data_IF_054408984561
#
_entry.id   IF_054408984561
#
_cell.length_a   1.000
_cell.length_b   1.000
_cell.length_c   1.000
_cell.angle_alpha   90.00
_cell.angle_beta   90.00
_cell.angle_gamma   90.00
#
_symmetry.space_group_name_H-M   'P 1'
#
loop_
_entity.id
_entity.type
_entity.pdbx_description
1 polymer ?
2 polymer ?
3 non-polymer ?
4 water ?
#
# COMPACT_ATOMS: atom_id res chain seq x y z
N UNK A 1 17.24 -24.21 -1.63
CA UNK A 1 16.87 -23.07 -2.58
C UNK A 1 15.73 -22.09 -2.07
N UNK A 2 15.74 -20.88 -2.61
CA UNK A 2 14.84 -19.82 -2.17
C UNK A 2 13.46 -19.98 -2.82
N UNK A 3 12.38 -19.83 -2.03
CA UNK A 3 10.99 -19.84 -2.55
C UNK A 3 10.77 -18.74 -3.48
N UNK A 4 9.92 -18.98 -4.44
CA UNK A 4 9.42 -17.90 -5.29
C UNK A 4 8.11 -17.36 -4.60
N UNK A 5 8.05 -16.05 -4.31
CA UNK A 5 6.79 -15.42 -3.85
C UNK A 5 5.61 -15.54 -4.89
N UNK A 6 4.36 -15.48 -4.41
CA UNK A 6 3.17 -15.30 -5.28
C UNK A 6 3.29 -13.97 -6.04
N UNK A 7 2.90 -13.93 -7.32
CA UNK A 7 2.83 -12.67 -8.13
C UNK A 7 1.43 -12.40 -8.70
N UNK B 1 -11.91 -9.17 29.39
CA UNK B 1 -12.62 -8.64 28.16
C UNK B 1 -11.76 -8.75 26.89
N UNK B 2 -12.00 -9.79 26.08
CA UNK B 2 -11.06 -10.04 25.02
C UNK B 2 -11.14 -9.07 23.83
N UNK B 3 -10.12 -9.07 23.00
CA UNK B 3 -10.26 -8.50 21.64
C UNK B 3 -11.39 -9.15 20.86
N UNK B 4 -11.83 -8.48 19.82
CA UNK B 4 -12.97 -8.95 19.03
C UNK B 4 -12.84 -8.47 17.61
N UNK B 5 -13.64 -9.07 16.73
CA UNK B 5 -13.82 -8.57 15.36
C UNK B 5 -15.29 -8.26 15.18
N UNK B 6 -15.57 -7.19 14.47
CA UNK B 6 -16.92 -6.76 14.16
C UNK B 6 -17.08 -6.76 12.64
N UNK B 7 -18.21 -7.25 12.15
CA UNK B 7 -18.52 -7.20 10.72
C UNK B 7 -18.92 -5.79 10.29
N UNK B 8 -18.09 -5.21 9.44
CA UNK B 8 -18.40 -3.89 8.85
C UNK B 8 -19.24 -4.06 7.59
N UNK B 9 -18.86 -5.04 6.77
CA UNK B 9 -19.51 -5.31 5.48
C UNK B 9 -19.73 -6.79 5.36
N UNK B 10 -20.94 -7.17 5.02
CA UNK B 10 -21.27 -8.60 5.01
C UNK B 10 -22.66 -8.88 4.54
N UNK B 11 -23.04 -10.16 4.44
CA UNK B 11 -24.40 -10.48 4.07
C UNK B 11 -25.41 -9.95 5.06
N UNK B 12 -26.64 -9.73 4.59
CA UNK B 12 -27.65 -9.24 5.51
C UNK B 12 -27.82 -10.17 6.72
N UNK B 13 -28.03 -9.60 7.86
CA UNK B 13 -28.03 -10.43 9.04
C UNK B 13 -26.71 -10.37 9.76
N UNK B 14 -25.59 -10.10 9.06
CA UNK B 14 -24.26 -10.19 9.75
C UNK B 14 -23.65 -8.86 10.15
N UNK B 15 -24.07 -7.76 9.53
CA UNK B 15 -23.39 -6.49 9.72
C UNK B 15 -23.57 -6.07 11.18
N UNK B 16 -22.49 -5.67 11.82
CA UNK B 16 -22.55 -5.27 13.23
C UNK B 16 -22.36 -6.43 14.21
N UNK B 17 -22.34 -7.68 13.75
CA UNK B 17 -22.08 -8.81 14.66
C UNK B 17 -20.64 -8.77 15.15
N UNK B 18 -20.45 -9.09 16.43
CA UNK B 18 -19.13 -9.05 17.04
C UNK B 18 -18.75 -10.43 17.50
N UNK B 19 -17.50 -10.82 17.28
CA UNK B 19 -17.00 -12.15 17.64
C UNK B 19 -15.75 -12.00 18.50
N UNK B 20 -15.81 -12.45 19.77
CA UNK B 20 -14.63 -12.28 20.65
C UNK B 20 -13.53 -13.24 20.18
N UNK B 21 -12.29 -12.77 20.24
CA UNK B 21 -11.11 -13.58 19.89
C UNK B 21 -10.47 -13.98 21.23
N UNK B 22 -10.96 -15.06 21.79
CA UNK B 22 -10.63 -15.53 23.12
C UNK B 22 -9.46 -16.48 23.20
N UNK B 23 -9.03 -17.02 22.05
CA UNK B 23 -7.95 -18.02 22.04
C UNK B 23 -7.49 -18.21 20.63
N UNK B 24 -6.34 -18.83 20.50
CA UNK B 24 -5.85 -19.20 19.19
C UNK B 24 -6.84 -20.22 18.58
N UNK B 25 -6.80 -20.34 17.28
CA UNK B 25 -7.54 -21.31 16.49
C UNK B 25 -9.02 -21.07 16.33
N UNK B 26 -9.40 -19.81 16.55
CA UNK B 26 -10.67 -19.31 16.09
C UNK B 26 -10.65 -19.11 14.61
N UNK B 27 -11.62 -19.76 13.93
CA UNK B 27 -11.64 -19.82 12.50
C UNK B 27 -12.78 -18.98 11.94
N UNK B 28 -12.44 -18.20 10.92
CA UNK B 28 -13.42 -17.55 10.03
C UNK B 28 -13.66 -18.47 8.83
N UNK B 29 -14.92 -18.78 8.57
CA UNK B 29 -15.23 -19.66 7.42
C UNK B 29 -16.68 -19.79 7.12
N UNK B 30 -16.98 -20.33 5.93
CA UNK B 30 -18.34 -20.64 5.58
C UNK B 30 -18.77 -22.02 6.08
N UNK B 31 -17.87 -22.80 6.65
CA UNK B 31 -18.26 -24.03 7.31
C UNK B 31 -18.94 -23.74 8.64
N UNK B 32 -20.00 -24.49 8.94
CA UNK B 32 -20.73 -24.37 10.23
C UNK B 32 -19.86 -24.70 11.44
N UNK B 33 -18.77 -25.44 11.21
CA UNK B 33 -17.81 -25.76 12.23
C UNK B 33 -17.02 -24.51 12.66
N UNK B 34 -16.98 -23.45 11.84
CA UNK B 34 -16.22 -22.24 12.16
C UNK B 34 -16.79 -21.51 13.35
N UNK B 35 -15.94 -21.03 14.25
CA UNK B 35 -16.37 -20.18 15.35
C UNK B 35 -16.90 -18.87 14.84
N UNK B 36 -16.30 -18.36 13.77
CA UNK B 36 -16.83 -17.21 13.06
C UNK B 36 -17.40 -17.72 11.73
N UNK B 37 -18.64 -18.21 11.84
CA UNK B 37 -19.35 -18.80 10.72
C UNK B 37 -20.13 -17.74 10.01
N UNK B 38 -19.80 -17.53 8.73
CA UNK B 38 -20.50 -16.56 7.86
C UNK B 38 -20.90 -17.30 6.59
N UNK B 39 -22.20 -17.44 6.36
CA UNK B 39 -22.71 -18.15 5.22
C UNK B 39 -22.61 -17.27 3.99
N UNK B 40 -21.44 -17.23 3.39
CA UNK B 40 -21.19 -16.39 2.22
C UNK B 40 -20.26 -17.22 1.34
N UNK B 41 -20.62 -17.42 0.08
CA UNK B 41 -19.87 -18.28 -0.82
C UNK B 41 -18.50 -17.73 -1.20
N UNK B 42 -18.25 -16.45 -0.97
CA UNK B 42 -16.91 -15.87 -1.19
C UNK B 42 -15.89 -16.27 -0.10
N UNK B 43 -16.35 -16.80 1.03
CA UNK B 43 -15.46 -17.35 2.05
C UNK B 43 -15.17 -18.79 1.77
N UNK B 44 -13.93 -19.18 1.97
CA UNK B 44 -13.59 -20.61 2.03
C UNK B 44 -14.24 -21.26 3.24
N UNK B 45 -14.35 -22.59 3.20
CA UNK B 45 -14.97 -23.32 4.33
C UNK B 45 -14.19 -23.09 5.62
N UNK B 46 -12.86 -23.14 5.53
CA UNK B 46 -11.96 -22.61 6.58
C UNK B 46 -11.09 -21.61 5.91
N UNK B 47 -11.31 -20.32 6.21
CA UNK B 47 -10.67 -19.24 5.45
C UNK B 47 -9.46 -18.67 6.11
N UNK B 48 -9.60 -18.34 7.40
CA UNK B 48 -8.53 -17.76 8.18
C UNK B 48 -8.73 -18.10 9.63
N UNK B 49 -7.66 -17.99 10.42
CA UNK B 49 -7.74 -18.23 11.83
C UNK B 49 -6.94 -17.18 12.56
N UNK B 50 -7.20 -17.10 13.86
CA UNK B 50 -6.45 -16.23 14.74
C UNK B 50 -5.44 -16.97 15.60
N UNK B 51 -4.40 -16.28 15.95
CA UNK B 51 -3.42 -16.71 16.91
C UNK B 51 -3.38 -15.64 18.00
N UNK B 52 -3.35 -16.09 19.24
CA UNK B 52 -3.27 -15.21 20.40
C UNK B 52 -2.02 -15.59 21.15
N UNK B 53 -1.12 -14.64 21.29
CA UNK B 53 0.15 -14.83 22.02
C UNK B 53 0.16 -13.71 23.05
N UNK B 54 -0.41 -13.99 24.23
CA UNK B 54 -0.62 -13.00 25.27
C UNK B 54 -1.60 -11.94 24.82
N UNK B 55 -1.17 -10.67 24.82
CA UNK B 55 -2.00 -9.58 24.25
C UNK B 55 -1.85 -9.45 22.71
N UNK B 56 -0.91 -10.17 22.08
CA UNK B 56 -0.72 -10.01 20.61
C UNK B 56 -1.62 -10.95 19.84
N UNK B 57 -2.49 -10.35 19.02
CA UNK B 57 -3.37 -11.11 18.18
C UNK B 57 -2.92 -11.00 16.72
N UNK B 58 -2.80 -12.17 16.09
CA UNK B 58 -2.52 -12.27 14.66
C UNK B 58 -3.57 -13.03 13.88
N UNK B 59 -3.66 -12.77 12.59
CA UNK B 59 -4.55 -13.47 11.70
C UNK B 59 -3.70 -14.21 10.67
N UNK B 60 -4.14 -15.42 10.32
CA UNK B 60 -3.39 -16.33 9.45
C UNK B 60 -4.34 -16.79 8.34
N UNK B 61 -3.94 -16.69 7.09
CA UNK B 61 -4.72 -17.25 6.01
C UNK B 61 -4.58 -18.75 5.92
N UNK B 62 -5.68 -19.47 5.68
CA UNK B 62 -5.69 -20.93 5.62
C UNK B 62 -5.80 -21.44 4.20
N UNK B 63 -5.08 -20.82 3.30
CA UNK B 63 -5.15 -21.21 1.89
C UNK B 63 -6.54 -20.93 1.27
N UNK B 64 -7.04 -19.75 1.54
CA UNK B 64 -8.29 -19.31 0.92
C UNK B 64 -8.15 -19.01 -0.56
N UNK B 65 -9.22 -19.28 -1.30
CA UNK B 65 -9.32 -18.79 -2.72
C UNK B 65 -9.23 -17.24 -2.77
N UNK B 66 -10.04 -16.56 -1.96
CA UNK B 66 -10.23 -15.08 -2.11
C UNK B 66 -9.33 -14.24 -1.23
N UNK B 67 -8.40 -14.87 -0.51
CA UNK B 67 -7.33 -14.24 0.23
C UNK B 67 -7.81 -13.68 1.53
N UNK B 68 -6.85 -13.44 2.41
CA UNK B 68 -7.08 -12.70 3.66
C UNK B 68 -6.20 -11.45 3.52
N UNK B 69 -6.86 -10.27 3.58
CA UNK B 69 -6.25 -9.03 3.21
C UNK B 69 -6.40 -8.09 4.41
N UNK B 70 -5.29 -7.55 4.89
CA UNK B 70 -5.33 -6.69 6.08
C UNK B 70 -4.91 -5.30 5.64
N UNK B 71 -5.84 -4.32 5.81
CA UNK B 71 -5.65 -2.96 5.36
C UNK B 71 -5.15 -2.92 3.91
N UNK B 72 -5.72 -3.73 3.05
CA UNK B 72 -5.37 -3.76 1.64
C UNK B 72 -4.14 -4.56 1.26
N UNK B 73 -3.45 -5.18 2.23
CA UNK B 73 -2.26 -6.00 1.96
C UNK B 73 -2.65 -7.48 2.05
N UNK B 74 -2.36 -8.22 0.98
CA UNK B 74 -2.66 -9.65 0.93
C UNK B 74 -1.67 -10.35 1.87
N UNK B 75 -2.17 -11.21 2.72
CA UNK B 75 -1.31 -11.94 3.64
C UNK B 75 -0.96 -13.25 2.95
N UNK B 76 0.32 -13.55 2.79
CA UNK B 76 0.63 -14.85 2.17
C UNK B 76 0.01 -16.04 2.96
N UNK B 77 -0.51 -17.05 2.22
CA UNK B 77 -1.10 -18.21 2.90
C UNK B 77 -0.20 -18.77 4.01
N UNK B 78 -0.77 -18.99 5.18
CA UNK B 78 -0.10 -19.58 6.34
C UNK B 78 0.96 -18.64 7.00
N UNK B 79 1.10 -17.42 6.50
CA UNK B 79 1.80 -16.36 7.24
C UNK B 79 0.86 -15.72 8.25
N UNK B 80 1.46 -15.18 9.30
CA UNK B 80 0.71 -14.52 10.32
C UNK B 80 0.89 -13.00 10.15
N UNK B 81 -0.20 -12.27 10.37
CA UNK B 81 -0.18 -10.80 10.30
C UNK B 81 -0.64 -10.28 11.67
N UNK B 82 0.26 -9.56 12.32
CA UNK B 82 0.04 -8.98 13.63
C UNK B 82 -1.02 -7.87 13.51
N UNK B 83 -2.04 -7.92 14.36
CA UNK B 83 -3.15 -6.97 14.29
C UNK B 83 -2.96 -5.88 15.33
N UNK B 84 -3.50 -4.72 15.03
CA UNK B 84 -3.61 -3.60 15.96
C UNK B 84 -5.03 -3.04 15.85
N UNK B 85 -5.43 -2.32 16.89
CA UNK B 85 -6.75 -1.76 17.00
C UNK B 85 -7.13 -1.03 15.71
N UNK B 86 -8.32 -1.35 15.25
CA UNK B 86 -8.97 -0.77 14.09
C UNK B 86 -8.47 -1.28 12.75
N UNK B 87 -7.57 -2.27 12.74
CA UNK B 87 -7.23 -2.87 11.46
C UNK B 87 -8.48 -3.48 10.79
N UNK B 88 -8.51 -3.49 9.48
CA UNK B 88 -9.53 -4.18 8.72
C UNK B 88 -9.03 -5.48 8.13
N UNK B 89 -9.85 -6.51 8.25
CA UNK B 89 -9.56 -7.82 7.71
C UNK B 89 -10.63 -8.16 6.69
N UNK B 90 -10.24 -8.31 5.46
CA UNK B 90 -11.14 -8.66 4.37
C UNK B 90 -10.92 -10.12 3.95
N UNK B 91 -11.99 -10.90 4.06
CA UNK B 91 -12.01 -12.31 3.69
C UNK B 91 -13.10 -12.44 2.68
N UNK B 92 -12.72 -12.54 1.39
CA UNK B 92 -13.72 -12.50 0.33
C UNK B 92 -14.48 -11.17 0.36
N UNK B 93 -15.82 -11.21 0.33
CA UNK B 93 -16.66 -10.01 0.35
C UNK B 93 -17.01 -9.52 1.77
N UNK B 94 -16.44 -10.14 2.79
CA UNK B 94 -16.75 -9.78 4.15
C UNK B 94 -15.58 -8.99 4.73
N UNK B 95 -15.88 -7.86 5.36
CA UNK B 95 -14.82 -7.04 5.93
C UNK B 95 -15.13 -6.86 7.40
N UNK B 96 -14.15 -7.25 8.21
CA UNK B 96 -14.20 -7.13 9.65
C UNK B 96 -13.30 -5.98 10.09
N UNK B 97 -13.64 -5.40 11.22
CA UNK B 97 -12.72 -4.50 11.96
C UNK B 97 -12.26 -5.23 13.21
N UNK B 98 -10.97 -5.16 13.49
CA UNK B 98 -10.38 -5.73 14.73
C UNK B 98 -10.39 -4.68 15.83
N UNK B 99 -10.84 -5.09 17.00
CA UNK B 99 -10.94 -4.24 18.17
C UNK B 99 -10.04 -4.87 19.22
N UNK B 100 -9.12 -4.08 19.74
CA UNK B 100 -8.21 -4.54 20.79
C UNK B 100 -8.99 -4.93 22.02
N UNK B 101 -10.13 -4.26 22.30
CA UNK B 101 -10.99 -4.64 23.40
C UNK B 101 -12.43 -4.52 22.88
N UNK B 102 -13.12 -5.65 22.77
CA UNK B 102 -14.53 -5.67 22.35
C UNK B 102 -15.46 -5.41 23.47
N UNK B 103 -16.74 -5.74 23.27
CA UNK B 103 -17.74 -5.41 24.33
C UNK B 103 -18.44 -6.63 24.82
N UNK B 104 -17.83 -7.79 24.60
CA UNK B 104 -18.42 -9.06 24.97
C UNK B 104 -17.64 -9.52 26.23
N UNK B 105 -18.38 -9.99 27.25
CA UNK B 105 -17.86 -10.53 28.52
C UNK B 105 -16.77 -11.61 28.44
N UNK C 1 -6.06 29.56 6.23
CA UNK C 1 -5.78 28.55 5.15
C UNK C 1 -6.42 27.18 5.43
N UNK C 2 -7.55 26.88 4.80
CA UNK C 2 -8.24 25.65 5.17
C UNK C 2 -7.55 24.35 4.74
N UNK C 3 -7.96 23.22 5.33
CA UNK C 3 -7.56 21.93 4.76
C UNK C 3 -8.03 21.79 3.31
N UNK C 4 -7.40 20.87 2.60
CA UNK C 4 -7.71 20.67 1.21
C UNK C 4 -7.45 19.24 0.82
N UNK C 5 -7.96 18.87 -0.36
CA UNK C 5 -7.64 17.61 -1.01
C UNK C 5 -7.01 17.95 -2.35
N UNK C 6 -5.96 17.22 -2.71
CA UNK C 6 -5.27 17.38 -3.99
C UNK C 6 -5.42 16.07 -4.75
N UNK C 7 -5.73 16.16 -6.04
CA UNK C 7 -5.83 14.97 -6.91
C UNK C 7 -4.43 14.48 -7.23
N UNK C 8 -4.10 13.29 -6.74
CA UNK C 8 -2.83 12.66 -7.01
C UNK C 8 -2.91 11.82 -8.30
N UNK C 9 -4.05 11.11 -8.44
CA UNK C 9 -4.30 10.23 -9.58
C UNK C 9 -5.70 10.54 -10.09
N UNK C 10 -5.85 10.73 -11.36
CA UNK C 10 -7.16 11.06 -11.92
C UNK C 10 -7.03 11.29 -13.41
N UNK C 11 -8.10 11.83 -14.02
CA UNK C 11 -7.99 12.14 -15.44
C UNK C 11 -6.95 13.22 -15.68
N UNK C 12 -6.35 13.24 -16.87
CA UNK C 12 -5.30 14.18 -17.12
C UNK C 12 -5.68 15.59 -16.88
N UNK C 13 -6.90 16.06 -17.03
CA UNK C 13 -7.16 17.46 -16.77
C UNK C 13 -7.24 17.85 -15.29
N UNK C 14 -7.31 16.85 -14.41
CA UNK C 14 -7.61 17.04 -12.99
C UNK C 14 -6.42 16.81 -12.04
N UNK C 15 -5.38 16.15 -12.51
CA UNK C 15 -4.27 15.76 -11.63
C UNK C 15 -3.60 17.02 -11.16
N UNK C 16 -3.32 17.08 -9.86
CA UNK C 16 -2.68 18.27 -9.24
C UNK C 16 -3.72 19.32 -8.81
N UNK C 17 -5.00 19.21 -9.18
CA UNK C 17 -5.98 20.21 -8.76
C UNK C 17 -6.22 20.09 -7.26
N UNK C 18 -6.37 21.22 -6.58
CA UNK C 18 -6.59 21.24 -5.14
C UNK C 18 -7.97 21.80 -4.82
N UNK C 19 -8.65 21.24 -3.86
CA UNK C 19 -10.01 21.64 -3.48
C UNK C 19 -10.07 21.90 -1.98
N UNK C 20 -10.30 23.16 -1.55
CA UNK C 20 -10.35 23.47 -0.14
C UNK C 20 -11.60 22.80 0.49
N UNK C 21 -11.43 22.26 1.70
CA UNK C 21 -12.51 21.65 2.43
C UNK C 21 -12.87 22.64 3.56
N UNK C 22 -13.71 23.60 3.23
CA UNK C 22 -14.03 24.72 4.09
C UNK C 22 -15.20 24.51 5.02
N UNK C 23 -16.02 23.48 4.79
CA UNK C 23 -17.24 23.31 5.57
C UNK C 23 -17.82 21.94 5.33
N UNK C 24 -18.74 21.55 6.19
CA UNK C 24 -19.51 20.35 6.00
C UNK C 24 -20.32 20.44 4.71
N UNK C 25 -20.72 19.28 4.22
CA UNK C 25 -21.63 19.18 3.07
C UNK C 25 -20.97 19.36 1.74
N UNK C 26 -19.65 19.36 1.70
CA UNK C 26 -18.92 19.32 0.44
C UNK C 26 -18.96 17.89 -0.08
N UNK C 27 -19.43 17.74 -1.33
CA UNK C 27 -19.58 16.46 -1.95
C UNK C 27 -18.54 16.29 -3.10
N UNK C 28 -17.95 15.11 -3.13
CA UNK C 28 -17.14 14.64 -4.25
C UNK C 28 -18.03 13.81 -5.16
N UNK C 29 -18.00 14.08 -6.43
CA UNK C 29 -18.78 13.27 -7.40
C UNK C 29 -18.59 13.64 -8.84
N UNK C 30 -19.15 12.82 -9.70
CA UNK C 30 -19.17 13.13 -11.11
C UNK C 30 -20.30 14.02 -11.52
N UNK C 31 -21.26 14.27 -10.64
CA UNK C 31 -22.31 15.24 -10.96
C UNK C 31 -21.74 16.66 -10.85
N UNK C 32 -22.16 17.54 -11.74
CA UNK C 32 -21.77 18.98 -11.70
C UNK C 32 -22.30 19.68 -10.44
N UNK C 33 -23.31 19.10 -9.81
CA UNK C 33 -23.84 19.57 -8.55
C UNK C 33 -22.79 19.41 -7.40
N UNK C 34 -21.78 18.54 -7.58
CA UNK C 34 -20.75 18.35 -6.60
C UNK C 34 -19.84 19.55 -6.47
N UNK C 35 -19.50 19.94 -5.24
CA UNK C 35 -18.51 20.99 -5.03
C UNK C 35 -17.16 20.53 -5.45
N UNK C 36 -16.86 19.24 -5.27
CA UNK C 36 -15.67 18.64 -5.86
C UNK C 36 -16.14 17.76 -7.02
N UNK C 37 -16.32 18.43 -8.15
CA UNK C 37 -16.78 17.83 -9.39
C UNK C 37 -15.57 17.34 -10.18
N UNK C 38 -15.55 16.05 -10.45
CA UNK C 38 -14.54 15.43 -11.30
C UNK C 38 -15.24 14.60 -12.34
N UNK C 39 -15.03 14.93 -13.61
CA UNK C 39 -15.59 14.19 -14.70
C UNK C 39 -14.86 12.88 -14.91
N UNK C 40 -15.20 11.88 -14.10
CA UNK C 40 -14.58 10.57 -14.21
C UNK C 40 -15.70 9.56 -14.01
N UNK C 41 -15.88 8.66 -14.95
CA UNK C 41 -17.04 7.76 -14.93
C UNK C 41 -16.95 6.72 -13.80
N UNK C 42 -15.77 6.51 -13.21
CA UNK C 42 -15.66 5.61 -12.08
C UNK C 42 -16.19 6.21 -10.75
N UNK C 43 -16.45 7.53 -10.71
CA UNK C 43 -17.05 8.19 -9.58
C UNK C 43 -18.55 8.12 -9.69
N UNK C 44 -19.20 7.85 -8.56
CA UNK C 44 -20.64 7.97 -8.50
C UNK C 44 -21.02 9.46 -8.64
N UNK C 45 -22.27 9.74 -8.98
CA UNK C 45 -22.71 11.13 -9.15
C UNK C 45 -22.52 11.92 -7.86
N UNK C 46 -22.88 11.30 -6.72
CA UNK C 46 -22.49 11.75 -5.40
C UNK C 46 -21.77 10.58 -4.74
N UNK C 47 -20.46 10.71 -4.58
CA UNK C 47 -19.60 9.59 -4.22
C UNK C 47 -19.27 9.55 -2.72
N UNK C 48 -18.83 10.71 -2.21
CA UNK C 48 -18.45 10.88 -0.84
C UNK C 48 -18.66 12.33 -0.45
N UNK C 49 -18.72 12.61 0.85
CA UNK C 49 -18.89 13.97 1.33
C UNK C 49 -18.06 14.17 2.57
N UNK C 50 -17.85 15.42 2.94
CA UNK C 50 -17.09 15.79 4.08
C UNK C 50 -17.95 16.33 5.19
N UNK C 51 -17.52 16.01 6.41
CA UNK C 51 -17.98 16.68 7.59
C UNK C 51 -16.79 17.42 8.22
N UNK C 52 -17.05 18.67 8.62
CA UNK C 52 -16.07 19.53 9.26
C UNK C 52 -16.59 19.88 10.62
N UNK C 53 -15.83 19.51 11.63
CA UNK C 53 -16.15 19.86 13.00
C UNK C 53 -14.91 20.57 13.54
N UNK C 54 -14.90 21.91 13.41
CA UNK C 54 -13.74 22.73 13.82
C UNK C 54 -12.57 22.44 12.87
N UNK C 55 -11.44 21.98 13.40
CA UNK C 55 -10.30 21.54 12.57
C UNK C 55 -10.43 20.06 12.12
N UNK C 56 -11.41 19.31 12.62
CA UNK C 56 -11.50 17.87 12.35
C UNK C 56 -12.33 17.64 11.09
N UNK C 57 -11.68 17.09 10.07
CA UNK C 57 -12.33 16.77 8.85
C UNK C 57 -12.50 15.26 8.74
N UNK C 58 -13.72 14.85 8.45
CA UNK C 58 -14.04 13.44 8.17
C UNK C 58 -14.67 13.29 6.78
N UNK C 59 -14.47 12.09 6.20
CA UNK C 59 -15.06 11.78 4.94
C UNK C 59 -16.07 10.65 5.16
N UNK C 60 -17.16 10.75 4.41
CA UNK C 60 -18.29 9.81 4.49
C UNK C 60 -18.53 9.23 3.12
N UNK C 61 -18.61 7.90 3.02
CA UNK C 61 -18.94 7.29 1.71
C UNK C 61 -20.44 7.38 1.52
N UNK C 62 -20.90 7.69 0.29
CA UNK C 62 -22.32 7.83 0.02
C UNK C 62 -22.94 6.63 -0.67
N UNK C 63 -22.48 5.44 -0.31
CA UNK C 63 -22.95 4.23 -0.97
C UNK C 63 -22.42 4.15 -2.39
N UNK C 64 -21.17 4.57 -2.63
CA UNK C 64 -20.62 4.57 -3.96
C UNK C 64 -20.38 3.15 -4.48
N UNK C 65 -20.58 2.97 -5.78
CA UNK C 65 -20.35 1.63 -6.39
C UNK C 65 -18.88 1.19 -6.23
N UNK C 66 -17.94 2.11 -6.51
CA UNK C 66 -16.51 1.79 -6.54
C UNK C 66 -15.80 2.14 -5.23
N UNK C 67 -16.52 2.49 -4.18
CA UNK C 67 -16.02 2.57 -2.83
C UNK C 67 -15.24 3.82 -2.55
N UNK C 68 -15.11 4.11 -1.25
CA UNK C 68 -14.21 5.15 -0.78
C UNK C 68 -13.27 4.40 0.14
N UNK C 69 -11.97 4.48 -0.08
CA UNK C 69 -10.98 3.73 0.66
C UNK C 69 -9.96 4.72 1.19
N UNK C 70 -9.70 4.71 2.50
CA UNK C 70 -8.69 5.64 3.07
C UNK C 70 -7.54 4.80 3.56
N UNK C 71 -6.34 5.00 3.01
CA UNK C 71 -5.13 4.26 3.37
C UNK C 71 -5.37 2.74 3.44
N UNK C 72 -6.05 2.24 2.44
CA UNK C 72 -6.34 0.82 2.30
C UNK C 72 -7.52 0.30 3.12
N UNK C 73 -8.21 1.15 3.88
CA UNK C 73 -9.38 0.76 4.65
C UNK C 73 -10.62 1.26 3.95
N UNK C 74 -11.55 0.34 3.70
CA UNK C 74 -12.77 0.63 3.02
C UNK C 74 -13.64 1.36 3.99
N UNK C 75 -14.27 2.42 3.55
CA UNK C 75 -15.27 3.11 4.35
C UNK C 75 -16.62 2.50 3.97
N UNK C 76 -17.27 1.86 4.92
CA UNK C 76 -18.57 1.26 4.59
C UNK C 76 -19.59 2.30 4.16
N UNK C 77 -20.55 1.95 3.29
CA UNK C 77 -21.59 2.94 2.92
C UNK C 77 -22.17 3.71 4.10
N UNK C 78 -22.17 5.02 3.99
CA UNK C 78 -22.73 5.98 5.00
C UNK C 78 -21.95 6.03 6.32
N UNK C 79 -20.81 5.35 6.39
CA UNK C 79 -19.90 5.43 7.55
C UNK C 79 -18.89 6.54 7.31
N UNK C 80 -18.12 6.89 8.31
CA UNK C 80 -17.25 8.04 8.24
C UNK C 80 -15.85 7.66 8.70
N UNK C 81 -14.89 8.44 8.30
CA UNK C 81 -13.47 8.25 8.61
C UNK C 81 -12.89 9.61 8.94
N UNK C 82 -12.32 9.75 10.12
CA UNK C 82 -11.57 10.98 10.49
C UNK C 82 -10.27 11.05 9.73
N UNK C 83 -9.99 12.16 9.08
CA UNK C 83 -8.79 12.30 8.26
C UNK C 83 -7.68 12.99 9.01
N UNK C 84 -6.45 12.69 8.62
CA UNK C 84 -5.25 13.35 9.12
C UNK C 84 -4.33 13.67 7.95
N UNK C 85 -3.44 14.61 8.18
CA UNK C 85 -2.52 15.09 7.18
C UNK C 85 -1.85 13.91 6.44
N UNK C 86 -1.89 14.00 5.13
CA UNK C 86 -1.29 13.09 4.18
C UNK C 86 -2.05 11.79 3.96
N UNK C 87 -3.22 11.64 4.56
CA UNK C 87 -4.06 10.48 4.19
C UNK C 87 -4.36 10.43 2.70
N UNK C 88 -4.44 9.21 2.17
CA UNK C 88 -4.90 9.03 0.79
C UNK C 88 -6.28 8.48 0.72
N UNK C 89 -7.09 9.08 -0.13
CA UNK C 89 -8.50 8.74 -0.27
C UNK C 89 -8.72 8.32 -1.71
N UNK C 90 -9.09 7.07 -1.90
CA UNK C 90 -9.35 6.55 -3.24
C UNK C 90 -10.84 6.37 -3.48
N UNK C 91 -11.35 7.07 -4.49
CA UNK C 91 -12.75 7.06 -4.88
C UNK C 91 -12.75 6.62 -6.32
N UNK C 92 -13.07 5.37 -6.59
CA UNK C 92 -12.93 4.80 -7.93
C UNK C 92 -11.47 4.89 -8.39
N UNK C 93 -11.25 5.42 -9.59
CA UNK C 93 -9.92 5.59 -10.18
C UNK C 93 -9.30 6.96 -9.85
N UNK C 94 -9.86 7.69 -8.90
CA UNK C 94 -9.29 8.93 -8.48
C UNK C 94 -8.68 8.73 -7.10
N UNK C 95 -7.48 9.22 -6.88
CA UNK C 95 -6.86 9.21 -5.54
C UNK C 95 -6.53 10.61 -5.16
N UNK C 96 -7.06 11.03 -4.02
CA UNK C 96 -6.77 12.31 -3.41
C UNK C 96 -5.80 12.15 -2.26
N UNK C 97 -5.03 13.20 -2.01
CA UNK C 97 -4.27 13.33 -0.77
C UNK C 97 -4.92 14.43 0.06
N UNK C 98 -5.11 14.17 1.35
CA UNK C 98 -5.64 15.15 2.27
C UNK C 98 -4.51 15.97 2.90
N UNK C 99 -4.68 17.28 2.89
CA UNK C 99 -3.71 18.23 3.45
C UNK C 99 -4.41 18.95 4.57
N UNK C 100 -3.85 18.88 5.77
CA UNK C 100 -4.40 19.57 6.92
C UNK C 100 -4.40 21.08 6.70
N UNK C 101 -3.41 21.58 5.96
CA UNK C 101 -3.41 22.97 5.49
C UNK C 101 -3.00 22.99 4.01
N UNK C 102 -3.93 23.39 3.14
CA UNK C 102 -3.65 23.49 1.68
C UNK C 102 -2.89 24.78 1.30
N UNK C 103 -2.93 25.16 0.02
CA UNK C 103 -2.53 26.48 -0.60
C UNK C 103 -1.26 26.38 -1.44
N UNK D 1 17.59 3.50 24.43
CA UNK D 1 16.65 2.63 23.66
C UNK D 1 16.85 2.71 22.13
N UNK D 2 17.53 1.72 21.55
CA UNK D 2 17.83 1.83 20.13
C UNK D 2 16.62 1.71 19.20
N UNK D 3 16.79 2.11 17.94
CA UNK D 3 15.78 1.75 16.93
C UNK D 3 15.65 0.23 16.81
N UNK D 4 14.53 -0.19 16.22
CA UNK D 4 14.24 -1.62 16.10
C UNK D 4 13.40 -1.86 14.88
N UNK D 5 13.34 -3.14 14.48
CA UNK D 5 12.38 -3.60 13.46
C UNK D 5 11.50 -4.64 14.13
N UNK D 6 10.21 -4.58 13.84
CA UNK D 6 9.22 -5.50 14.34
C UNK D 6 8.66 -6.30 13.16
N UNK D 7 8.50 -7.59 13.36
CA UNK D 7 7.89 -8.46 12.31
C UNK D 7 6.36 -8.25 12.33
N UNK D 8 5.84 -7.65 11.27
CA UNK D 8 4.39 -7.44 11.14
C UNK D 8 3.73 -8.67 10.47
N UNK D 9 4.41 -9.18 9.45
CA UNK D 9 3.93 -10.36 8.69
C UNK D 9 5.10 -11.33 8.58
N UNK D 10 4.85 -12.55 8.99
CA UNK D 10 5.88 -13.55 8.91
C UNK D 10 5.39 -14.87 9.41
N UNK D 11 6.33 -15.86 9.52
CA UNK D 11 5.94 -17.13 10.05
C UNK D 11 5.49 -17.02 11.50
N UNK D 12 4.65 -17.96 11.92
CA UNK D 12 4.16 -17.88 13.30
C UNK D 12 5.30 -17.97 14.26
N UNK D 13 5.21 -17.27 15.37
CA UNK D 13 6.39 -17.39 16.28
C UNK D 13 7.58 -16.53 15.85
N UNK D 14 7.50 -15.87 14.70
CA UNK D 14 8.30 -14.64 14.49
C UNK D 14 7.44 -13.37 14.54
N UNK D 15 6.12 -13.47 14.31
CA UNK D 15 5.28 -12.32 14.21
C UNK D 15 5.27 -11.61 15.53
N UNK D 16 5.45 -10.30 15.49
CA UNK D 16 5.53 -9.48 16.73
C UNK D 16 6.94 -9.38 17.32
N UNK D 17 7.90 -10.18 16.87
CA UNK D 17 9.27 -10.12 17.46
C UNK D 17 9.90 -8.80 17.07
N UNK D 18 10.66 -8.23 18.00
CA UNK D 18 11.39 -7.00 17.76
C UNK D 18 12.90 -7.29 17.74
N UNK D 19 13.59 -6.66 16.84
CA UNK D 19 15.05 -6.80 16.72
C UNK D 19 15.69 -5.44 16.78
N UNK D 20 16.45 -5.15 17.85
CA UNK D 20 17.08 -3.85 17.96
C UNK D 20 18.16 -3.69 16.87
N UNK D 21 18.22 -2.50 16.28
CA UNK D 21 19.21 -2.19 15.27
C UNK D 21 20.26 -1.30 15.95
N UNK D 22 21.21 -1.94 16.63
CA UNK D 22 22.16 -1.28 17.49
C UNK D 22 23.45 -0.88 16.81
N UNK D 23 23.73 -1.41 15.63
CA UNK D 23 25.03 -1.16 14.97
C UNK D 23 24.92 -1.63 13.55
N UNK D 24 25.88 -1.18 12.75
CA UNK D 24 26.04 -1.65 11.41
C UNK D 24 26.27 -3.14 11.39
N UNK D 25 26.03 -3.71 10.21
CA UNK D 25 26.44 -5.12 9.92
C UNK D 25 25.42 -6.12 10.44
N UNK D 26 24.26 -5.66 10.87
CA UNK D 26 23.16 -6.56 11.22
C UNK D 26 22.51 -7.04 9.93
N UNK D 27 22.42 -8.36 9.77
CA UNK D 27 21.93 -8.96 8.53
C UNK D 27 20.56 -9.64 8.80
N UNK D 28 19.63 -9.41 7.90
CA UNK D 28 18.37 -10.13 7.82
C UNK D 28 18.57 -11.28 6.81
N UNK D 29 18.19 -12.48 7.20
CA UNK D 29 18.33 -13.61 6.32
C UNK D 29 17.80 -14.91 6.85
N UNK D 30 17.68 -15.90 5.96
CA UNK D 30 17.31 -17.21 6.40
C UNK D 30 18.51 -18.04 6.84
N UNK D 31 19.73 -17.54 6.68
CA UNK D 31 20.88 -18.24 7.26
C UNK D 31 20.89 -18.05 8.78
N UNK D 32 21.24 -19.09 9.51
CA UNK D 32 21.38 -19.06 10.99
C UNK D 32 22.45 -18.09 11.45
N UNK D 33 23.39 -17.79 10.56
CA UNK D 33 24.43 -16.79 10.80
C UNK D 33 23.85 -15.37 10.89
N UNK D 34 22.64 -15.13 10.37
CA UNK D 34 22.02 -13.81 10.41
C UNK D 34 21.66 -13.36 11.81
N UNK D 35 21.92 -12.10 12.14
CA UNK D 35 21.48 -11.54 13.42
C UNK D 35 19.98 -11.45 13.47
N UNK D 36 19.36 -11.14 12.33
CA UNK D 36 17.91 -11.24 12.20
C UNK D 36 17.63 -12.47 11.34
N UNK D 37 17.62 -13.60 12.02
CA UNK D 37 17.43 -14.93 11.44
C UNK D 37 15.99 -15.25 11.48
N UNK D 38 15.41 -15.43 10.28
CA UNK D 38 13.99 -15.79 10.14
C UNK D 38 13.95 -16.99 9.23
N UNK D 39 13.42 -18.10 9.75
CA UNK D 39 13.27 -19.31 8.97
C UNK D 39 12.09 -19.18 8.02
N UNK D 40 12.31 -18.52 6.91
CA UNK D 40 11.31 -18.36 5.89
C UNK D 40 12.05 -18.52 4.56
N UNK D 41 11.59 -19.47 3.75
CA UNK D 41 12.29 -19.81 2.51
C UNK D 41 12.25 -18.71 1.45
N UNK D 42 11.35 -17.74 1.59
CA UNK D 42 11.30 -16.62 0.66
C UNK D 42 12.43 -15.58 0.89
N UNK D 43 13.12 -15.65 2.05
CA UNK D 43 14.27 -14.83 2.33
C UNK D 43 15.50 -15.45 1.77
N UNK D 44 16.37 -14.62 1.19
CA UNK D 44 17.71 -15.08 0.83
C UNK D 44 18.49 -15.40 2.12
N UNK D 45 19.55 -16.17 1.97
CA UNK D 45 20.38 -16.55 3.14
C UNK D 45 20.96 -15.31 3.83
N UNK D 46 21.44 -14.38 3.03
CA UNK D 46 21.73 -13.00 3.46
C UNK D 46 20.96 -12.11 2.53
N UNK D 47 19.91 -11.49 3.07
CA UNK D 47 18.91 -10.78 2.24
C UNK D 47 19.15 -9.29 2.16
N UNK D 48 19.33 -8.70 3.34
CA UNK D 48 19.53 -7.26 3.49
C UNK D 48 20.30 -7.05 4.78
N UNK D 49 20.93 -5.88 4.90
CA UNK D 49 21.68 -5.56 6.09
C UNK D 49 21.48 -4.12 6.45
N UNK D 50 21.85 -3.77 7.69
CA UNK D 50 21.72 -2.41 8.16
C UNK D 50 23.06 -1.69 8.24
N UNK D 51 23.00 -0.40 7.96
CA UNK D 51 24.07 0.51 8.27
C UNK D 51 23.56 1.53 9.27
N UNK D 52 24.37 1.76 10.32
CA UNK D 52 24.06 2.71 11.37
C UNK D 52 25.18 3.72 11.34
N UNK D 53 24.82 4.94 11.01
CA UNK D 53 25.79 6.02 10.84
C UNK D 53 25.28 7.13 11.75
N UNK D 54 25.73 7.11 13.02
CA UNK D 54 25.16 7.91 14.09
C UNK D 54 23.68 7.61 14.31
N UNK D 55 22.85 8.65 14.16
CA UNK D 55 21.39 8.49 14.20
C UNK D 55 20.77 7.98 12.86
N UNK D 56 21.55 7.91 11.77
CA UNK D 56 20.98 7.51 10.47
C UNK D 56 21.04 6.02 10.32
N UNK D 57 19.86 5.37 10.27
CA UNK D 57 19.79 3.96 10.07
C UNK D 57 19.28 3.69 8.65
N UNK D 58 20.05 2.90 7.89
CA UNK D 58 19.69 2.56 6.53
C UNK D 58 19.66 1.02 6.35
N UNK D 59 18.88 0.59 5.36
CA UNK D 59 18.83 -0.78 4.97
C UNK D 59 19.40 -0.89 3.56
N UNK D 60 20.16 -1.96 3.36
CA UNK D 60 20.89 -2.23 2.09
C UNK D 60 20.46 -3.59 1.58
N UNK D 61 20.05 -3.66 0.31
CA UNK D 61 19.68 -4.99 -0.26
C UNK D 61 20.96 -5.70 -0.67
N UNK D 62 21.02 -7.01 -0.41
CA UNK D 62 22.23 -7.81 -0.71
C UNK D 62 22.05 -8.67 -1.94
N UNK D 63 21.37 -8.15 -2.94
CA UNK D 63 21.08 -8.93 -4.16
C UNK D 63 20.09 -10.03 -3.90
N UNK D 64 19.07 -9.78 -3.08
CA UNK D 64 18.07 -10.80 -2.77
C UNK D 64 17.19 -11.18 -3.97
N UNK D 65 16.82 -12.44 -4.03
CA UNK D 65 15.95 -12.93 -5.09
C UNK D 65 14.59 -12.24 -5.08
N UNK D 66 13.97 -12.16 -3.89
CA UNK D 66 12.63 -11.62 -3.73
C UNK D 66 12.60 -10.15 -3.35
N UNK D 67 13.76 -9.48 -3.38
CA UNK D 67 13.88 -8.03 -3.27
C UNK D 67 13.73 -7.52 -1.87
N UNK D 68 14.19 -6.31 -1.65
CA UNK D 68 13.91 -5.54 -0.47
C UNK D 68 13.18 -4.32 -0.94
N UNK D 69 11.98 -4.08 -0.41
CA UNK D 69 11.11 -3.03 -0.84
C UNK D 69 10.73 -2.21 0.38
N UNK D 70 10.95 -0.91 0.34
CA UNK D 70 10.55 -0.04 1.47
C UNK D 70 9.44 0.86 1.00
N UNK D 71 8.27 0.79 1.66
CA UNK D 71 7.09 1.57 1.34
C UNK D 71 6.80 1.54 -0.18
N UNK D 72 6.85 0.35 -0.74
CA UNK D 72 6.58 0.11 -2.13
C UNK D 72 7.70 0.46 -3.12
N UNK D 73 8.84 0.92 -2.67
CA UNK D 73 9.96 1.26 -3.51
C UNK D 73 11.02 0.20 -3.40
N UNK D 74 11.42 -0.33 -4.55
CA UNK D 74 12.45 -1.36 -4.62
C UNK D 74 13.79 -0.75 -4.28
N UNK D 75 14.55 -1.41 -3.45
CA UNK D 75 15.95 -1.04 -3.23
C UNK D 75 16.79 -1.94 -4.11
N UNK D 76 17.40 -1.42 -5.14
CA UNK D 76 18.27 -2.28 -5.98
C UNK D 76 19.40 -2.94 -5.22
N UNK D 77 19.91 -4.08 -5.71
CA UNK D 77 21.11 -4.67 -5.12
C UNK D 77 22.22 -3.69 -4.80
N UNK D 78 22.68 -3.73 -3.55
CA UNK D 78 23.79 -2.89 -3.01
C UNK D 78 23.44 -1.41 -2.87
N UNK D 79 22.19 -1.02 -3.18
CA UNK D 79 21.68 0.32 -2.88
C UNK D 79 21.12 0.37 -1.48
N UNK D 80 20.76 1.56 -1.01
CA UNK D 80 20.31 1.65 0.37
C UNK D 80 19.09 2.54 0.46
N UNK D 81 18.40 2.45 1.59
CA UNK D 81 17.27 3.33 1.92
C UNK D 81 17.49 3.81 3.35
N UNK D 82 17.52 5.13 3.54
CA UNK D 82 17.53 5.75 4.86
C UNK D 82 16.16 5.59 5.47
N UNK D 83 16.08 5.03 6.68
CA UNK D 83 14.79 4.65 7.27
C UNK D 83 14.30 5.71 8.22
N UNK D 84 12.98 5.78 8.35
CA UNK D 84 12.32 6.68 9.29
C UNK D 84 11.19 5.91 9.97
N UNK D 85 10.77 6.44 11.10
CA UNK D 85 9.74 5.86 11.91
C UNK D 85 8.54 5.41 11.09
N UNK D 86 8.15 4.16 11.30
CA UNK D 86 7.00 3.52 10.71
C UNK D 86 7.18 3.07 9.28
N UNK D 87 8.36 3.23 8.68
CA UNK D 87 8.59 2.61 7.40
C UNK D 87 8.32 1.09 7.42
N UNK D 88 7.78 0.58 6.31
CA UNK D 88 7.60 -0.86 6.15
C UNK D 88 8.63 -1.40 5.19
N UNK D 89 9.26 -2.50 5.59
CA UNK D 89 10.32 -3.13 4.83
C UNK D 89 9.84 -4.53 4.48
N UNK D 90 9.69 -4.81 3.21
CA UNK D 90 9.28 -6.12 2.74
C UNK D 90 10.44 -6.87 2.13
N UNK D 91 10.77 -8.01 2.73
CA UNK D 91 11.83 -8.91 2.27
C UNK D 91 11.15 -10.23 1.99
N UNK D 92 10.90 -10.54 0.75
CA UNK D 92 10.07 -11.74 0.42
C UNK D 92 8.69 -11.67 1.04
N UNK D 93 8.27 -12.72 1.73
CA UNK D 93 6.96 -12.78 2.41
C UNK D 93 6.99 -12.26 3.85
N UNK D 94 8.09 -11.62 4.26
CA UNK D 94 8.19 -11.06 5.56
C UNK D 94 8.09 -9.55 5.45
N UNK D 95 7.27 -8.93 6.29
CA UNK D 95 7.19 -7.49 6.35
C UNK D 95 7.54 -7.04 7.74
N UNK D 96 8.52 -6.16 7.81
CA UNK D 96 8.93 -5.52 9.05
C UNK D 96 8.42 -4.09 9.10
N UNK D 97 8.22 -3.58 10.30
CA UNK D 97 8.05 -2.15 10.53
C UNK D 97 9.30 -1.63 11.26
N UNK D 98 9.80 -0.49 10.83
CA UNK D 98 10.91 0.19 11.49
C UNK D 98 10.42 1.17 12.54
N UNK D 99 10.99 1.09 13.73
CA UNK D 99 10.67 1.95 14.85
C UNK D 99 11.90 2.73 15.22
N UNK D 100 11.78 4.04 15.21
CA UNK D 100 12.87 4.92 15.55
C UNK D 100 13.34 4.68 16.99
N UNK D 101 12.43 4.34 17.86
CA UNK D 101 12.76 3.87 19.23
C UNK D 101 11.91 2.62 19.52
N UNK D 102 12.56 1.47 19.71
CA UNK D 102 11.85 0.23 20.07
C UNK D 102 11.44 0.25 21.54
N UNK E 1 17.89 23.36 -15.05
CA UNK E 1 18.03 21.87 -14.89
C UNK E 1 16.68 21.15 -14.74
N UNK E 2 16.20 20.52 -15.81
CA UNK E 2 14.89 19.91 -15.71
C UNK E 2 14.81 18.66 -14.83
N UNK E 3 13.59 18.26 -14.45
CA UNK E 3 13.40 16.91 -13.87
C UNK E 3 13.89 15.83 -14.83
N UNK E 4 14.10 14.65 -14.30
CA UNK E 4 14.61 13.53 -15.09
C UNK E 4 14.12 12.22 -14.49
N UNK E 5 14.24 11.16 -15.29
CA UNK E 5 14.06 9.80 -14.80
C UNK E 5 15.39 9.05 -15.03
N UNK E 6 15.74 8.22 -14.07
CA UNK E 6 16.98 7.45 -14.11
C UNK E 6 16.55 5.97 -14.04
N UNK E 7 17.18 5.12 -14.84
CA UNK E 7 16.91 3.69 -14.80
C UNK E 7 17.59 3.06 -13.56
N UNK E 8 16.77 2.55 -12.65
CA UNK E 8 17.25 1.83 -11.51
C UNK E 8 17.45 0.34 -11.82
N UNK E 9 16.50 -0.23 -12.54
CA UNK E 9 16.48 -1.66 -12.87
C UNK E 9 16.13 -1.77 -14.33
N UNK E 10 16.94 -2.50 -15.07
CA UNK E 10 16.65 -2.62 -16.51
C UNK E 10 17.62 -3.58 -17.18
N UNK E 11 17.50 -3.74 -18.49
CA UNK E 11 18.45 -4.56 -19.20
C UNK E 11 19.86 -4.00 -19.12
N UNK E 12 20.84 -4.89 -19.27
CA UNK E 12 22.21 -4.42 -19.19
C UNK E 12 22.48 -3.33 -20.25
N UNK E 13 23.27 -2.38 -19.89
CA UNK E 13 23.41 -1.26 -20.79
C UNK E 13 22.50 -0.11 -20.42
N UNK E 14 21.38 -0.35 -19.71
CA UNK E 14 20.48 0.79 -19.41
C UNK E 14 20.60 1.34 -17.99
N UNK E 15 21.10 0.54 -17.04
CA UNK E 15 21.01 0.93 -15.64
C UNK E 15 21.85 2.18 -15.43
N UNK E 16 21.29 3.17 -14.76
CA UNK E 16 21.99 4.43 -14.53
C UNK E 16 21.77 5.47 -15.63
N UNK E 17 21.21 5.10 -16.78
CA UNK E 17 20.92 6.10 -17.83
C UNK E 17 19.84 7.07 -17.36
N UNK E 18 20.01 8.35 -17.67
CA UNK E 18 19.12 9.40 -17.22
C UNK E 18 18.47 10.06 -18.42
N UNK E 19 17.18 10.36 -18.32
CA UNK E 19 16.41 10.96 -19.43
C UNK E 19 15.72 12.22 -18.89
N UNK E 20 16.10 13.40 -19.39
CA UNK E 20 15.47 14.63 -18.89
C UNK E 20 14.03 14.72 -19.36
N UNK E 21 13.15 15.20 -18.49
CA UNK E 21 11.73 15.37 -18.80
C UNK E 21 11.48 16.84 -19.00
N UNK E 22 11.74 17.29 -20.22
CA UNK E 22 11.81 18.73 -20.56
C UNK E 22 10.49 19.27 -21.06
N UNK E 23 9.53 18.38 -21.41
CA UNK E 23 8.27 18.82 -21.95
C UNK E 23 7.31 17.69 -21.91
N UNK E 24 6.04 18.04 -22.07
CA UNK E 24 5.01 17.04 -22.16
C UNK E 24 5.28 16.18 -23.43
N UNK E 25 4.65 15.04 -23.46
CA UNK E 25 4.65 14.12 -24.61
C UNK E 25 5.94 13.31 -24.82
N UNK E 26 6.74 13.25 -23.77
CA UNK E 26 7.88 12.29 -23.75
C UNK E 26 7.34 10.91 -23.44
N UNK E 27 7.66 9.95 -24.30
CA UNK E 27 7.15 8.60 -24.22
C UNK E 27 8.24 7.60 -23.84
N UNK E 28 7.87 6.71 -22.91
CA UNK E 28 8.63 5.52 -22.58
C UNK E 28 8.05 4.37 -23.38
N UNK E 29 8.91 3.63 -24.07
CA UNK E 29 8.45 2.46 -24.84
C UNK E 29 9.52 1.63 -25.45
N UNK E 30 9.13 0.44 -25.92
CA UNK E 30 10.06 -0.39 -26.66
C UNK E 30 10.15 -0.04 -28.11
N UNK E 31 9.28 0.85 -28.61
CA UNK E 31 9.44 1.34 -29.98
C UNK E 31 10.61 2.30 -30.06
N UNK E 32 11.37 2.21 -31.15
CA UNK E 32 12.48 3.15 -31.45
C UNK E 32 12.04 4.59 -31.60
N UNK E 33 10.76 4.77 -31.90
CA UNK E 33 10.13 6.09 -31.98
C UNK E 33 10.04 6.76 -30.59
N UNK E 34 10.13 5.99 -29.51
CA UNK E 34 10.03 6.55 -28.15
C UNK E 34 11.21 7.43 -27.80
N UNK E 35 10.98 8.57 -27.14
CA UNK E 35 12.09 9.38 -26.62
C UNK E 35 12.85 8.65 -25.55
N UNK E 36 12.15 7.87 -24.74
CA UNK E 36 12.76 6.99 -23.77
C UNK E 36 12.57 5.56 -24.28
N UNK E 37 13.48 5.20 -25.20
CA UNK E 37 13.48 3.92 -25.87
C UNK E 37 14.29 2.91 -25.06
N UNK E 38 13.62 1.86 -24.63
CA UNK E 38 14.24 0.74 -23.92
C UNK E 38 13.84 -0.55 -24.60
N UNK E 39 14.84 -1.23 -25.16
CA UNK E 39 14.61 -2.43 -25.93
C UNK E 39 14.34 -3.61 -24.99
N UNK E 40 13.11 -3.72 -24.53
CA UNK E 40 12.77 -4.76 -23.56
C UNK E 40 11.34 -5.16 -23.91
N UNK E 41 11.12 -6.46 -24.13
CA UNK E 41 9.82 -6.97 -24.60
C UNK E 41 8.71 -6.82 -23.53
N UNK E 42 9.04 -6.59 -22.26
CA UNK E 42 8.03 -6.36 -21.23
C UNK E 42 7.43 -4.94 -21.29
N UNK E 43 8.04 -4.02 -22.05
CA UNK E 43 7.45 -2.70 -22.31
C UNK E 43 6.53 -2.77 -23.50
N UNK E 44 5.42 -2.08 -23.43
CA UNK E 44 4.62 -1.80 -24.64
C UNK E 44 5.43 -0.89 -25.59
N UNK E 45 5.03 -0.90 -26.86
CA UNK E 45 5.72 -0.08 -27.86
C UNK E 45 5.67 1.40 -27.50
N UNK E 46 4.50 1.86 -27.05
CA UNK E 46 4.31 3.13 -26.37
C UNK E 46 3.66 2.80 -25.06
N UNK E 47 4.41 2.93 -23.96
CA UNK E 47 4.00 2.39 -22.67
C UNK E 47 3.35 3.43 -21.77
N UNK E 48 4.08 4.54 -21.58
CA UNK E 48 3.65 5.62 -20.74
C UNK E 48 4.26 6.90 -21.26
N UNK E 49 3.68 8.02 -20.84
CA UNK E 49 4.19 9.33 -21.25
C UNK E 49 4.17 10.25 -20.07
N UNK E 50 4.88 11.36 -20.22
CA UNK E 50 4.90 12.41 -19.24
C UNK E 50 4.14 13.64 -19.66
N UNK E 51 3.56 14.27 -18.66
CA UNK E 51 2.94 15.58 -18.83
C UNK E 51 3.63 16.53 -17.85
N UNK E 52 3.94 17.72 -18.34
CA UNK E 52 4.61 18.75 -17.55
C UNK E 52 3.71 19.94 -17.52
N UNK E 53 3.30 20.33 -16.33
CA UNK E 53 2.50 21.54 -16.12
C UNK E 53 3.29 22.39 -15.13
N UNK E 54 4.15 23.26 -15.64
CA UNK E 54 5.04 24.07 -14.83
C UNK E 54 6.06 23.20 -14.10
N UNK E 55 6.10 23.24 -12.78
CA UNK E 55 6.91 22.29 -11.98
C UNK E 55 6.23 20.92 -11.76
N UNK E 56 4.95 20.76 -12.10
CA UNK E 56 4.25 19.49 -11.82
C UNK E 56 4.43 18.52 -12.97
N UNK E 57 5.09 17.40 -12.67
CA UNK E 57 5.29 16.35 -13.62
C UNK E 57 4.36 15.18 -13.27
N UNK E 58 3.62 14.71 -14.26
CA UNK E 58 2.78 13.51 -14.12
C UNK E 58 3.16 12.45 -15.17
N UNK E 59 2.85 11.20 -14.83
CA UNK E 59 3.04 10.10 -15.73
C UNK E 59 1.69 9.53 -16.03
N UNK E 60 1.50 9.17 -17.29
CA UNK E 60 0.20 8.71 -17.81
C UNK E 60 0.42 7.37 -18.48
N UNK E 61 -0.37 6.36 -18.10
CA UNK E 61 -0.28 5.10 -18.79
C UNK E 61 -0.96 5.17 -20.16
N UNK E 62 -0.36 4.53 -21.16
CA UNK E 62 -0.90 4.54 -22.52
C UNK E 62 -1.52 3.20 -22.89
N UNK E 63 -2.30 2.66 -21.95
CA UNK E 63 -2.99 1.43 -22.15
C UNK E 63 -2.04 0.25 -22.26
N UNK E 64 -0.97 0.23 -21.48
CA UNK E 64 0.03 -0.80 -21.57
C UNK E 64 -0.51 -2.15 -21.10
N UNK E 65 -0.02 -3.20 -21.73
CA UNK E 65 -0.32 -4.57 -21.26
C UNK E 65 0.17 -4.81 -19.83
N UNK E 66 1.41 -4.42 -19.55
CA UNK E 66 2.03 -4.72 -18.22
C UNK E 66 1.84 -3.63 -17.17
N UNK E 67 1.09 -2.57 -17.51
CA UNK E 67 0.72 -1.50 -16.58
C UNK E 67 1.87 -0.57 -16.29
N UNK E 68 1.49 0.59 -15.75
CA UNK E 68 2.46 1.57 -15.23
C UNK E 68 2.14 1.65 -13.74
N UNK E 69 3.17 1.39 -12.94
CA UNK E 69 3.00 1.18 -11.51
C UNK E 69 3.91 2.19 -10.80
N UNK E 70 3.34 2.99 -9.93
CA UNK E 70 4.08 4.06 -9.24
C UNK E 70 4.13 3.69 -7.74
N UNK E 71 5.34 3.49 -7.22
CA UNK E 71 5.61 3.03 -5.87
C UNK E 71 4.76 1.82 -5.53
N UNK E 72 4.68 0.88 -6.45
CA UNK E 72 3.94 -0.35 -6.25
C UNK E 72 2.41 -0.27 -6.42
N UNK E 73 1.89 0.89 -6.77
CA UNK E 73 0.46 1.08 -7.01
C UNK E 73 0.22 1.17 -8.50
N UNK E 74 -0.67 0.34 -9.02
CA UNK E 74 -1.00 0.32 -10.44
C UNK E 74 -1.77 1.61 -10.73
N UNK E 75 -1.40 2.33 -11.76
CA UNK E 75 -2.14 3.50 -12.12
C UNK E 75 -3.31 2.99 -12.95
N UNK E 76 -4.54 3.40 -12.67
CA UNK E 76 -5.62 3.05 -13.63
C UNK E 76 -5.31 3.41 -15.06
N UNK E 77 -5.60 2.48 -16.01
CA UNK E 77 -5.13 2.71 -17.41
C UNK E 77 -5.71 4.06 -17.87
N UNK E 78 -4.89 4.82 -18.57
CA UNK E 78 -5.23 6.12 -19.18
C UNK E 78 -5.39 7.24 -18.13
N UNK E 79 -5.21 6.94 -16.82
CA UNK E 79 -5.18 7.96 -15.81
C UNK E 79 -3.73 8.49 -15.68
N UNK E 80 -3.67 9.63 -15.02
CA UNK E 80 -2.44 10.31 -14.81
C UNK E 80 -2.10 10.24 -13.32
N UNK E 81 -0.83 10.23 -13.01
CA UNK E 81 -0.34 10.16 -11.60
C UNK E 81 0.70 11.28 -11.44
N UNK E 82 0.44 12.17 -10.51
CA UNK E 82 1.34 13.26 -10.15
C UNK E 82 2.58 12.69 -9.48
N UNK E 83 3.76 13.09 -9.94
CA UNK E 83 5.01 12.57 -9.41
C UNK E 83 5.60 13.51 -8.41
N UNK E 84 6.37 12.95 -7.48
CA UNK E 84 7.22 13.69 -6.55
C UNK E 84 8.61 13.05 -6.56
N UNK E 85 9.57 13.82 -6.08
CA UNK E 85 10.96 13.40 -6.04
C UNK E 85 11.09 12.01 -5.42
N UNK E 86 11.83 11.17 -6.10
CA UNK E 86 12.18 9.81 -5.70
C UNK E 86 11.09 8.79 -5.94
N UNK E 87 9.96 9.18 -6.54
CA UNK E 87 9.00 8.16 -6.92
C UNK E 87 9.61 7.14 -7.89
N UNK E 88 9.14 5.90 -7.77
CA UNK E 88 9.51 4.85 -8.74
C UNK E 88 8.41 4.56 -9.69
N UNK E 89 8.75 4.47 -10.96
CA UNK E 89 7.82 4.15 -12.03
C UNK E 89 8.29 2.84 -12.64
N UNK E 90 7.44 1.84 -12.56
CA UNK E 90 7.74 0.52 -13.06
C UNK E 90 6.86 0.26 -14.31
N UNK E 91 7.56 0.03 -15.42
CA UNK E 91 6.95 -0.24 -16.70
C UNK E 91 7.46 -1.58 -17.14
N UNK E 92 6.64 -2.62 -16.99
CA UNK E 92 7.11 -3.98 -17.17
C UNK E 92 8.24 -4.30 -16.18
N UNK E 93 9.36 -4.82 -16.68
CA UNK E 93 10.51 -5.19 -15.83
C UNK E 93 11.52 -4.05 -15.64
N UNK E 94 11.17 -2.85 -16.10
CA UNK E 94 12.07 -1.71 -16.00
C UNK E 94 11.55 -0.77 -14.93
N UNK E 95 12.45 -0.33 -14.04
CA UNK E 95 12.02 0.57 -12.96
C UNK E 95 12.89 1.81 -13.06
N UNK E 96 12.19 2.95 -13.17
CA UNK E 96 12.82 4.25 -13.19
C UNK E 96 12.59 4.94 -11.86
N UNK E 97 13.51 5.79 -11.48
CA UNK E 97 13.30 6.75 -10.37
C UNK E 97 13.16 8.14 -10.96
N UNK E 98 12.17 8.87 -10.47
CA UNK E 98 11.93 10.26 -10.86
C UNK E 98 12.70 11.21 -9.96
N UNK E 99 13.38 12.16 -10.59
CA UNK E 99 14.19 13.16 -9.91
C UNK E 99 13.59 14.50 -10.26
N UNK E 100 13.24 15.27 -9.25
CA UNK E 100 12.69 16.60 -9.42
C UNK E 100 13.68 17.51 -10.11
N UNK E 101 14.96 17.32 -9.85
CA UNK E 101 16.04 17.99 -10.61
C UNK E 101 17.10 16.93 -10.96
N UNK E 102 17.27 16.66 -12.26
CA UNK E 102 18.31 15.74 -12.75
C UNK E 102 19.74 16.29 -12.69
N UNK E 103 20.71 15.48 -13.18
CA UNK E 103 22.16 15.55 -12.82
C UNK E 103 23.07 15.96 -13.99
X LIG F 1 -24.63 17.20 1.52
X LIG F 1 -25.06 16.06 1.70
X LIG F 1 -25.49 18.15 1.16
#
# INVERSE_FOLDING_TARGET
KTSIVAS
VPPAIVVLIGPPGYVGKQYPITASDIVIGRSVESQVYIDDKSLSRSHAKFAVNGSEVSVIDLGSTNKTIVNGQVIPPLASCLLKNNDQIKTGNVIFKFLEKGSIE
VPPAIVVLIGPPGYVGKQYPITASDIVIGRSVESQVYIDDKSLSRSHAKFAVNGSEVSVIDLGSTNKTIVNGQVIPPLASCLLKNNDQIKTGNVIFKFLEKGSIE
VPPAIVVLIGPPGYVGKQYPITASDIVIGRSVESQVYIDDKSLSRSHAKFAVNGSEVSVIDLGSTNKTIVNGQVIPPLASCLLKNNDQIKTGNVIFKFLEKGSIE
VPPAIVVLIGPPGYVGKQYPITASDIVIGRSVESQVYIDDKSLSRSHAKFAVNGSEVSVIDLGSTNKTIVNGQVIPPLASCLLKNNDQIKTGNVIFKFLEKGSIE
FMT C O1 O2
#
